data_IF_306337677970
#
_entry.id   IF_306337677970
#
_cell.length_a   1.000
_cell.length_b   1.000
_cell.length_c   1.000
_cell.angle_alpha   90.00
_cell.angle_beta   90.00
_cell.angle_gamma   90.00
#
_symmetry.space_group_name_H-M   'P 1'
#
loop_
_entity.id
_entity.type
_entity.pdbx_description
1 polymer ?
#
# COMPACT_ATOMS: atom_id res chain seq x y z
N UNK A 1 18.83 -13.43 -2.08
CA UNK A 1 18.00 -13.82 -1.19
C UNK A 1 16.85 -12.29 -1.41
N UNK A 2 15.46 -13.10 -1.93
CA UNK A 2 14.60 -11.89 -2.50
C UNK A 2 13.86 -11.84 -1.12
N UNK A 3 13.62 -11.39 -0.16
CA UNK A 3 13.40 -11.12 0.96
C UNK A 3 11.48 -10.90 0.55
N UNK A 4 10.75 -12.51 1.52
CA UNK A 4 9.15 -12.40 1.54
C UNK A 4 8.78 -10.83 1.77
N UNK A 5 7.72 -10.35 0.80
CA UNK A 5 7.13 -9.56 1.48
C UNK A 5 6.22 -10.15 2.71
N UNK A 6 6.33 -9.10 4.54
CA UNK A 6 5.84 -9.30 5.47
C UNK A 6 4.47 -9.25 4.87
N UNK A 7 3.95 -10.25 5.74
CA UNK A 7 1.93 -10.17 5.83
C UNK A 7 1.90 -8.63 7.01
N UNK A 8 1.12 -7.94 6.52
CA UNK A 8 0.35 -6.72 6.92
C UNK A 8 -0.83 -6.80 7.03
N UNK A 9 -0.79 -5.98 8.10
CA UNK A 9 -2.15 -5.59 8.25
C UNK A 9 -2.73 -4.00 7.46
N UNK A 10 -4.00 -3.87 6.96
CA UNK A 10 -4.87 -2.85 5.81
C UNK A 10 -4.54 -1.77 6.53
N UNK A 11 -4.42 -1.49 7.61
CA UNK A 11 -4.11 -0.35 8.51
C UNK A 11 -2.63 0.34 8.26
N UNK A 12 -1.76 -0.64 8.47
CA UNK A 12 -0.35 -0.60 8.38
C UNK A 12 0.32 0.16 6.67
N UNK A 13 -0.24 -0.62 6.02
CA UNK A 13 -0.29 -0.32 4.54
C UNK A 13 -1.14 1.07 3.94
N UNK A 14 -2.32 1.42 4.68
CA UNK A 14 -2.77 2.81 4.62
C UNK A 14 -1.81 3.71 4.57
N UNK A 15 -1.30 3.82 6.10
CA UNK A 15 -0.54 4.44 7.36
C UNK A 15 0.78 4.82 6.03
N UNK A 16 1.88 3.60 5.33
CA UNK A 16 2.69 4.15 4.65
C UNK A 16 2.50 4.37 3.65
N UNK A 17 0.91 4.46 2.92
CA UNK A 17 1.05 5.09 1.46
C UNK A 17 0.79 6.57 1.97
N UNK A 18 -0.26 6.86 2.90
CA UNK A 18 -0.58 8.04 3.33
C UNK A 18 1.16 8.97 3.49
N UNK A 19 2.23 8.53 4.36
CA UNK A 19 3.21 8.66 4.26
C UNK A 19 3.74 9.04 2.93
N UNK A 20 4.01 8.55 2.49
CA UNK A 20 4.28 8.64 1.17
C UNK A 20 3.52 9.69 -0.11
N UNK A 21 2.54 10.25 0.80
CA UNK A 21 1.91 11.35 0.27
C UNK A 21 0.29 10.84 -0.85
N UNK A 22 -0.18 9.80 -0.56
CA UNK A 22 -0.92 9.39 -1.43
C UNK A 22 -2.29 9.77 0.01
N UNK A 23 -3.54 10.29 -0.65
CA UNK A 23 -4.60 10.77 0.30
C UNK A 23 -5.98 9.69 0.27
N UNK A 24 -6.23 9.55 1.56
CA UNK A 24 -7.98 9.11 1.32
C UNK A 24 -8.40 9.73 0.96
N UNK A 25 -9.41 8.91 -0.05
CA UNK A 25 -10.65 9.12 -1.04
C UNK A 25 -11.98 8.58 -0.62
N UNK A 26 -12.20 7.95 -0.47
CA UNK A 26 -13.72 7.22 -0.07
C UNK A 26 -13.84 5.97 0.45
N UNK A 27 -14.78 5.59 1.18
CA UNK A 27 -14.63 3.66 1.31
C UNK A 27 -15.55 3.17 0.36
N UNK A 28 -14.94 1.86 -0.22
CA UNK A 28 -15.46 1.74 -1.00
C UNK A 28 -16.07 0.23 -0.42
N UNK A 29 -17.18 -0.67 -0.90
CA UNK A 29 -17.54 -1.44 -0.58
C UNK A 29 -17.03 -2.97 -0.06
N UNK A 30 -15.78 -2.94 -0.32
CA UNK A 30 -14.78 -3.98 -0.26
C UNK A 30 -13.29 -3.17 0.23
N UNK A 31 -13.00 -1.85 0.95
CA UNK A 31 -11.91 -1.21 1.31
C UNK A 31 -12.13 0.29 1.34
N UNK A 32 -11.01 0.86 1.53
CA UNK A 32 -10.20 2.27 1.03
C UNK A 32 -9.67 2.58 0.49
N UNK A 33 -10.37 3.25 -0.70
CA UNK A 33 -9.87 4.14 -1.98
C UNK A 33 -8.60 5.29 -1.68
N UNK A 34 -7.41 4.73 -2.23
CA UNK A 34 -6.37 6.17 -1.92
C UNK A 34 -6.24 6.47 -3.32
N UNK A 35 -5.78 7.58 -3.11
CA UNK A 35 -5.20 8.32 -4.40
C UNK A 35 -4.26 9.20 -4.22
N UNK A 36 -3.43 9.20 -5.25
CA UNK A 36 -1.81 9.96 -5.53
C UNK A 36 -1.82 10.62 -7.02
N UNK A 37 -1.80 11.95 -7.46
CA UNK A 37 -1.34 12.31 -8.59
C UNK A 37 0.44 12.69 -8.55
N UNK A 38 0.56 11.97 -9.45
CA UNK A 38 1.94 11.93 -10.08
C UNK A 38 2.76 11.27 -11.27
N UNK A 39 3.39 11.59 -11.82
CA UNK A 39 3.84 11.41 -13.30
C UNK A 39 2.35 11.91 -14.85
N UNK A 40 2.03 12.92 -13.97
CA UNK A 40 0.44 13.72 -14.49
C UNK A 40 -0.08 13.12 -14.99
N UNK A 41 -0.61 11.80 -13.97
CA UNK A 41 -1.72 10.64 -14.18
C UNK A 41 -2.40 10.57 -12.11
N UNK A 42 -3.87 10.55 -12.38
CA UNK A 42 -4.29 10.69 -11.46
C UNK A 42 -3.78 8.42 -10.90
N UNK A 43 -3.60 8.73 -9.88
CA UNK A 43 -3.47 6.94 -9.47
C UNK A 43 -4.44 6.62 -8.31
N UNK A 44 -5.02 5.41 -8.78
CA UNK A 44 -6.43 5.04 -7.81
C UNK A 44 -5.90 3.83 -7.18
N UNK A 45 -5.76 3.11 -5.97
CA UNK A 45 -6.21 1.93 -5.58
C UNK A 45 -7.02 1.61 -3.94
N UNK A 46 -7.21 0.51 -4.26
CA UNK A 46 -8.68 -0.29 -3.16
C UNK A 46 -7.51 -0.78 -2.70
N UNK A 47 -7.44 -0.21 -1.14
CA UNK A 47 -7.03 -1.65 0.38
C UNK A 47 -8.31 -2.19 0.67
N UNK A 48 -7.87 -3.71 0.54
CA UNK A 48 -9.11 -4.65 1.59
C UNK A 48 -8.80 -4.16 2.78
N UNK A 49 -10.36 -3.64 3.58
CA UNK A 49 -10.28 -3.19 4.91
C UNK A 49 -10.76 -4.50 5.78
N UNK A 50 -11.70 -5.34 4.96
CA UNK A 50 -12.07 -6.31 6.31
C UNK A 50 -11.11 -7.55 6.31
N UNK A 51 -10.42 -7.80 5.84
CA UNK A 51 -9.42 -9.08 6.14
C UNK A 51 -8.03 -7.98 7.21
N UNK A 52 -7.87 -8.99 8.33
CA UNK A 52 -6.85 -8.62 9.43
C UNK A 52 -5.60 -8.47 8.94
N UNK A 53 -5.19 -9.29 7.75
CA UNK A 53 -4.37 -9.05 7.07
C UNK A 53 -3.96 -9.23 5.55
N UNK A 54 -3.43 -8.18 4.55
CA UNK A 54 -3.62 -8.55 3.12
C UNK A 54 -2.80 -9.17 2.48
N UNK A 55 -3.65 -10.26 1.76
CA UNK A 55 -2.85 -11.76 0.81
C UNK A 55 -1.51 -11.05 -0.22
N UNK A 56 -0.57 -11.91 -0.03
CA UNK A 56 0.64 -11.68 -0.54
C UNK A 56 0.23 -11.21 -2.00
N UNK A 57 -0.74 -11.69 -3.02
CA UNK A 57 -0.90 -11.57 -4.00
C UNK A 57 -1.63 -10.42 -4.70
N UNK A 58 -2.63 -10.24 -3.63
CA UNK A 58 -3.06 -8.43 -3.62
C UNK A 58 -2.35 -7.35 -2.82
N UNK A 59 -1.19 -7.49 -2.40
CA UNK A 59 0.09 -6.70 -1.82
C UNK A 59 1.12 -6.55 -3.11
N UNK A 60 1.24 -7.46 -3.57
CA UNK A 60 1.83 -7.30 -4.48
C UNK A 60 1.24 -6.70 -5.71
N UNK A 61 0.03 -7.02 -6.16
CA UNK A 61 -0.87 -6.08 -7.07
C UNK A 61 -0.92 -4.57 -7.02
N UNK A 62 -1.81 -4.36 -5.38
CA UNK A 62 -1.31 -2.94 -5.03
C UNK A 62 0.03 -2.46 -4.93
N UNK A 63 1.01 -2.95 -4.62
CA UNK A 63 2.50 -2.23 -5.16
C UNK A 63 3.02 -2.72 -6.31
N UNK A 64 2.13 -2.76 -7.75
CA UNK A 64 2.64 -3.32 -8.83
C UNK A 64 2.55 -1.59 -9.43
N UNK A 65 2.88 -1.32 -10.71
CA UNK A 65 3.18 -0.38 -11.76
C UNK A 65 1.57 -0.11 -12.07
N UNK A 66 0.61 -0.77 -11.82
CA UNK A 66 -0.94 -0.43 -12.65
C UNK A 66 -1.73 0.29 -11.27
N UNK A 67 -1.15 0.17 -10.04
CA UNK A 67 -1.41 0.88 -8.74
C UNK A 67 -0.74 1.87 -8.75
N UNK A 68 0.47 1.80 -7.47
CA UNK A 68 1.07 2.32 -6.66
C UNK A 68 2.43 2.73 -7.03
N UNK A 69 2.50 1.86 -8.23
CA UNK A 69 4.55 1.93 -8.88
C UNK A 69 5.75 1.89 -7.79
N UNK A 70 5.05 1.46 -6.43
CA UNK A 70 6.17 1.19 -5.25
C UNK A 70 7.32 0.43 -5.77
N UNK A 71 6.53 -0.77 -5.80
CA UNK A 71 7.53 -2.20 -6.25
C UNK A 71 8.01 -2.68 -5.54
N UNK A 72 8.41 -3.86 -5.03
CA UNK A 72 8.19 -4.88 -3.54
C UNK A 72 9.90 -4.01 -2.70
N UNK A 73 10.68 -3.83 -3.13
CA UNK A 73 12.45 -3.29 -2.61
C UNK A 73 11.78 -2.30 -1.70
N UNK A 74 10.95 -1.26 -2.65
CA UNK A 74 10.80 0.01 -1.92
C UNK A 74 9.77 -0.31 -0.89
N UNK A 75 9.39 -0.56 -1.33
CA UNK A 75 8.02 -0.81 -0.18
C UNK A 75 8.49 -2.10 1.42
N UNK A 76 9.52 -2.81 0.75
CA UNK A 76 10.02 -3.34 2.42
C UNK A 76 10.70 -1.92 3.39
N UNK A 77 11.80 -1.40 2.66
CA UNK A 77 12.74 -0.13 2.91
C UNK A 77 11.81 0.43 3.81
N UNK A 78 10.18 1.05 3.12
CA UNK A 78 9.31 1.66 4.16
C UNK A 78 8.51 1.21 5.30
N UNK A 79 8.29 -0.19 4.69
CA UNK A 79 8.11 -1.12 6.04
C UNK A 79 9.07 -1.19 7.62
N UNK A 80 10.48 -1.36 7.09
CA UNK A 80 11.29 -1.23 7.89
C UNK A 80 11.41 0.00 8.56
N UNK A 81 11.59 1.50 7.64
CA UNK A 81 10.55 2.77 8.16
C UNK A 81 10.04 2.82 8.97
N UNK A 82 8.53 1.92 9.05
CA UNK A 82 7.30 2.68 9.71
C UNK A 82 7.56 1.53 10.90
N UNK A 83 8.04 0.21 10.72
CA UNK A 83 8.63 -0.63 11.98
C UNK A 83 9.81 0.04 13.42
N UNK A 84 10.57 0.49 12.75
CA UNK A 84 11.73 1.31 13.12
C UNK A 84 11.24 2.50 14.55
N UNK A 85 10.09 3.20 13.79
CA UNK A 85 9.13 4.71 14.52
C UNK A 85 8.68 3.89 15.61
N UNK A 86 7.85 3.01 16.09
CA UNK A 86 7.28 2.55 16.73
C UNK A 86 8.18 1.68 17.91
#
# INVERSE_FOLDING_TARGET
MAADLPAISPKVLIKILENEGWQKKRRANHGLAMAKFFEGKNYITIIPTKDKSIPKGTLMAILGPKQTKIGRDRFLELYKTYKGKG
#
